data_IF_996903922025
#
_entry.id   IF_996903922025
#
_cell.length_a   1.000
_cell.length_b   1.000
_cell.length_c   1.000
_cell.angle_alpha   90.00
_cell.angle_beta   90.00
_cell.angle_gamma   90.00
#
_symmetry.space_group_name_H-M   'P 1'
#
loop_
_entity.id
_entity.type
_entity.pdbx_description
1 polymer ?
#
# COMPACT_ATOMS: atom_id res chain seq x y z
N UNK A 1 -35.84 -29.67 -18.08
CA UNK A 1 -35.11 -28.48 -17.84
C UNK A 1 -34.29 -28.65 -16.59
N UNK A 2 -32.64 -29.02 -16.77
CA UNK A 2 -31.71 -28.86 -15.70
C UNK A 2 -31.81 -27.82 -15.73
N UNK A 3 -31.91 -27.06 -14.15
CA UNK A 3 -31.36 -25.92 -13.80
C UNK A 3 -29.92 -25.37 -13.98
N UNK A 4 -29.94 -24.71 -14.96
CA UNK A 4 -28.57 -23.63 -15.25
C UNK A 4 -27.90 -23.94 -13.90
N UNK A 5 -26.54 -24.59 -13.48
CA UNK A 5 -25.98 -23.81 -12.05
C UNK A 5 -25.89 -22.98 -11.88
N UNK A 6 -25.69 -21.78 -11.22
CA UNK A 6 -25.56 -20.54 -11.24
C UNK A 6 -24.18 -20.59 -11.27
N UNK A 7 -23.32 -20.12 -12.72
CA UNK A 7 -21.95 -20.36 -12.93
C UNK A 7 -21.81 -19.14 -11.50
N UNK A 8 -20.37 -19.31 -11.05
CA UNK A 8 -19.82 -18.57 -10.15
C UNK A 8 -19.12 -17.42 -10.55
N UNK A 9 -19.58 -16.25 -9.88
CA UNK A 9 -18.93 -15.12 -10.48
C UNK A 9 -17.79 -14.45 -10.39
N UNK A 10 -16.70 -14.55 -11.22
CA UNK A 10 -15.16 -14.60 -11.22
C UNK A 10 -14.74 -13.31 -11.21
N UNK A 11 -14.01 -12.53 -10.45
CA UNK A 11 -13.32 -11.43 -10.84
C UNK A 11 -11.84 -11.70 -11.48
N UNK A 12 -11.36 -11.00 -12.08
CA UNK A 12 -9.98 -10.81 -12.51
C UNK A 12 -9.24 -9.71 -12.44
N UNK A 13 -8.34 -9.22 -10.92
CA UNK A 13 -8.29 -7.99 -10.78
C UNK A 13 -6.77 -7.77 -11.28
N UNK A 14 -6.28 -6.45 -11.57
CA UNK A 14 -4.80 -6.11 -12.28
C UNK A 14 -4.56 -4.97 -10.91
N UNK A 15 -3.27 -5.23 -10.33
CA UNK A 15 -2.88 -3.73 -10.01
C UNK A 15 -1.32 -3.58 -10.15
N UNK A 16 -1.08 -2.30 -10.42
CA UNK A 16 0.11 -1.70 -10.74
C UNK A 16 0.20 -0.60 -11.08
N UNK A 17 -0.41 0.23 -9.79
CA UNK A 17 0.33 1.62 -9.42
C UNK A 17 1.46 1.92 -8.73
N UNK A 18 2.12 1.11 -8.30
CA UNK A 18 3.48 1.50 -8.02
C UNK A 18 4.69 0.24 -8.17
N UNK A 19 5.65 0.43 -7.69
CA UNK A 19 6.69 -1.07 -7.82
C UNK A 19 6.29 -2.32 -7.72
N UNK A 20 5.22 -2.67 -7.84
CA UNK A 20 4.66 -3.82 -7.56
C UNK A 20 3.31 -4.32 -8.83
N UNK A 21 3.28 -5.23 -9.36
CA UNK A 21 2.75 -5.75 -10.40
C UNK A 21 2.06 -7.05 -10.17
N UNK A 22 0.56 -7.09 -9.73
CA UNK A 22 0.10 -8.36 -9.35
C UNK A 22 -1.71 -8.22 -10.11
N UNK A 23 -1.68 -9.88 -10.09
CA UNK A 23 -2.93 -10.24 -10.92
C UNK A 23 -3.42 -11.13 -10.06
N UNK A 24 -4.75 -10.99 -9.40
CA UNK A 24 -5.50 -11.83 -8.70
C UNK A 24 -7.08 -12.41 -9.05
N UNK A 25 -7.24 -13.43 -8.73
CA UNK A 25 -8.94 -13.46 -9.06
C UNK A 25 -9.58 -14.33 -7.86
N UNK A 26 -10.30 -13.82 -7.80
CA UNK A 26 -11.43 -13.59 -6.42
C UNK A 26 -12.92 -14.13 -7.37
N UNK A 27 -13.64 -14.68 -6.31
CA UNK A 27 -14.90 -15.32 -6.55
C UNK A 27 -16.36 -14.15 -5.77
N UNK A 28 -17.43 -14.42 -5.78
CA UNK A 28 -18.20 -13.46 -5.16
C UNK A 28 -18.38 -13.65 -3.96
N UNK A 29 -18.01 -14.76 -2.98
CA UNK A 29 -17.67 -14.84 -1.58
C UNK A 29 -16.64 -14.43 -1.03
N UNK A 30 -15.89 -13.71 -1.98
CA UNK A 30 -14.83 -13.00 -1.23
C UNK A 30 -13.07 -13.74 -1.18
N UNK A 31 -13.58 -15.22 -1.53
CA UNK A 31 -12.57 -16.16 -1.80
C UNK A 31 -11.65 -15.82 -2.71
N UNK A 32 -10.17 -15.54 -2.22
CA UNK A 32 -8.91 -15.61 -3.18
C UNK A 32 -8.49 -16.60 -3.87
N UNK A 33 -8.49 -16.93 -5.44
CA UNK A 33 -8.42 -18.71 -6.04
C UNK A 33 -7.17 -18.15 -6.15
N UNK A 34 -6.62 -16.74 -6.87
CA UNK A 34 -5.07 -16.52 -6.61
C UNK A 34 -4.71 -15.41 -6.76
N UNK A 35 -3.78 -14.62 -6.34
CA UNK A 35 -2.37 -13.48 -6.14
C UNK A 35 -0.84 -13.45 -6.66
N UNK A 36 -1.27 -13.53 -7.60
CA UNK A 36 0.65 -13.41 -8.06
C UNK A 36 0.87 -12.32 -8.53
N UNK A 37 1.99 -11.91 -7.72
CA UNK A 37 3.02 -10.86 -8.08
C UNK A 37 3.93 -10.68 -8.13
N UNK A 38 4.57 -9.33 -8.61
CA UNK A 38 5.99 -9.45 -9.02
C UNK A 38 6.45 -7.58 -8.37
N UNK A 39 7.60 -8.11 -7.94
CA UNK A 39 8.10 -6.46 -6.93
C UNK A 39 9.44 -6.59 -8.21
N UNK A 40 9.23 -5.04 -8.63
CA UNK A 40 10.49 -4.53 -9.12
C UNK A 40 11.19 -4.16 -8.17
N UNK A 41 12.57 -4.58 -7.75
CA UNK A 41 13.34 -4.20 -7.06
C UNK A 41 14.72 -3.34 -7.82
N UNK A 42 15.40 -2.37 -7.13
CA UNK A 42 16.02 -1.65 -7.41
C UNK A 42 17.45 -1.50 -6.59
N UNK A 43 18.70 -1.58 -7.13
CA UNK A 43 20.04 -1.19 -6.53
C UNK A 43 20.00 -0.54 -5.07
N UNK A 44 20.12 -1.00 -4.02
CA UNK A 44 20.81 -0.57 -2.73
C UNK A 44 20.95 0.94 -3.22
N UNK A 45 20.50 1.85 -2.00
CA UNK A 45 20.95 3.32 -2.54
C UNK A 45 19.74 4.33 -3.94
N UNK A 46 19.06 3.75 -4.30
CA UNK A 46 18.56 4.33 -5.51
C UNK A 46 16.89 3.94 -5.65
N UNK A 47 16.09 4.46 -5.51
CA UNK A 47 14.63 4.71 -5.62
C UNK A 47 14.05 4.27 -7.15
N UNK A 48 12.89 3.39 -7.51
CA UNK A 48 12.15 3.28 -8.38
C UNK A 48 11.56 4.17 -9.37
N UNK A 49 11.86 4.66 -10.68
CA UNK A 49 11.79 5.55 -11.81
C UNK A 49 10.47 5.14 -12.04
N UNK A 50 9.07 6.14 -12.71
CA UNK A 50 7.64 5.26 -13.36
C UNK A 50 7.99 4.86 -14.65
N UNK A 51 9.43 5.43 -15.61
CA UNK A 51 9.54 4.75 -16.97
C UNK A 51 10.32 2.72 -16.64
N UNK A 52 11.33 2.70 -16.02
CA UNK A 52 11.86 1.50 -15.81
C UNK A 52 10.36 0.54 -15.00
N UNK A 53 9.86 1.60 -13.77
CA UNK A 53 8.77 0.09 -13.13
C UNK A 53 7.83 0.35 -14.75
N UNK A 54 7.69 0.87 -15.32
CA UNK A 54 6.46 0.63 -16.78
C UNK A 54 6.98 -0.45 -17.31
N UNK A 55 8.39 -0.17 -17.88
CA UNK A 55 9.05 -1.29 -18.60
C UNK A 55 8.81 -2.74 -17.84
N UNK A 56 9.06 -2.64 -16.39
CA UNK A 56 9.01 -4.03 -15.35
C UNK A 56 7.44 -4.56 -15.77
N UNK A 57 6.76 -3.81 -15.28
CA UNK A 57 5.24 -4.19 -15.32
C UNK A 57 4.82 -5.05 -16.95
N UNK A 58 5.18 -4.36 -18.03
CA UNK A 58 4.94 -5.20 -19.58
C UNK A 58 5.45 -6.39 -19.60
N UNK A 59 6.70 -6.13 -19.16
CA UNK A 59 7.88 -7.35 -19.30
C UNK A 59 7.05 -8.49 -18.40
N UNK A 60 5.74 -8.55 -17.12
CA UNK A 60 5.67 -9.20 -16.33
C UNK A 60 4.01 -9.90 -16.48
N UNK A 61 3.62 -8.54 -17.24
CA UNK A 61 2.16 -9.25 -16.78
C UNK A 61 0.87 -10.17 -16.99
N UNK A 62 1.73 -10.24 -18.58
CA UNK A 62 1.09 -11.09 -19.13
C UNK A 62 1.46 -12.55 -18.75
N UNK A 63 2.59 -12.85 -18.09
CA UNK A 63 2.70 -14.76 -17.31
C UNK A 63 2.15 -14.21 -16.28
N UNK A 64 1.76 -13.30 -15.58
CA UNK A 64 1.19 -12.87 -14.35
C UNK A 64 -0.27 -13.45 -14.65
N UNK A 65 -1.11 -12.75 -15.56
CA UNK A 65 -1.94 -13.11 -16.24
C UNK A 65 -2.21 -14.89 -16.19
N UNK A 66 -1.26 -15.28 -16.89
CA UNK A 66 -1.77 -17.06 -17.08
C UNK A 66 -1.20 -17.43 -16.20
N UNK A 67 0.27 -17.53 -14.91
CA UNK A 67 -0.19 -17.66 -13.58
C UNK A 67 -1.49 -17.47 -13.05
N UNK A 68 -1.84 -16.57 -12.65
CA UNK A 68 -3.03 -16.60 -11.96
C UNK A 68 -4.78 -17.45 -12.44
N UNK A 69 -4.88 -17.47 -13.93
CA UNK A 69 -5.46 -18.20 -14.51
C UNK A 69 -5.37 -19.79 -14.06
N UNK A 70 -4.03 -20.18 -14.24
CA UNK A 70 -3.64 -21.44 -14.03
C UNK A 70 -3.74 -22.13 -12.76
N UNK A 71 -3.20 -21.05 -11.62
CA UNK A 71 -3.21 -21.40 -10.33
C UNK A 71 -5.15 -20.86 -9.68
N UNK A 72 -5.66 -20.65 -10.18
CA UNK A 72 -7.12 -20.78 -9.74
C UNK A 72 -7.63 -21.57 -10.53
N UNK A 73 -7.06 -22.57 -11.15
CA UNK A 73 -7.58 -23.74 -12.26
C UNK A 73 -9.00 -23.17 -13.23
N UNK A 74 -8.41 -21.96 -13.42
CA UNK A 74 -9.85 -21.26 -14.07
C UNK A 74 -9.62 -21.28 -15.81
N UNK A 75 -10.43 -20.73 -16.46
CA UNK A 75 -10.08 -20.79 -17.59
C UNK A 75 -10.77 -19.58 -18.48
N UNK A 76 -10.47 -18.71 -19.13
CA UNK A 76 -10.85 -17.19 -20.16
C UNK A 76 -12.15 -16.99 -19.86
N UNK A 77 -12.65 -18.16 -19.75
CA UNK A 77 -14.09 -17.90 -20.60
C UNK A 77 -14.99 -18.29 -19.14
N UNK A 78 -13.98 -18.85 -18.07
CA UNK A 78 -14.98 -18.59 -16.93
C UNK A 78 -15.09 -17.42 -16.06
N UNK A 79 -14.09 -16.14 -16.27
CA UNK A 79 -14.02 -14.69 -16.40
C UNK A 79 -15.19 -14.00 -16.33
N UNK A 80 -16.26 -13.32 -15.22
CA UNK A 80 -17.34 -12.56 -15.26
C UNK A 80 -16.61 -11.22 -15.48
N UNK A 81 -15.88 -10.67 -14.89
CA UNK A 81 -15.56 -9.21 -15.10
C UNK A 81 -13.82 -9.10 -14.72
N UNK A 82 -12.95 -7.86 -15.62
CA UNK A 82 -12.35 -7.33 -15.04
C UNK A 82 -12.24 -6.27 -14.74
N UNK A 83 -11.60 -6.20 -13.50
CA UNK A 83 -11.35 -5.17 -12.98
C UNK A 83 -9.53 -4.66 -12.86
N UNK A 84 -9.42 -3.62 -12.97
CA UNK A 84 -7.89 -2.90 -12.93
C UNK A 84 -7.53 -1.47 -12.17
N UNK A 85 -6.78 -1.25 -11.60
CA UNK A 85 -6.62 0.15 -10.55
C UNK A 85 -5.94 1.00 -11.76
N UNK A 86 -7.13 1.85 -11.10
CA UNK A 86 -8.18 3.27 -11.99
C UNK A 86 -6.97 4.50 -11.38
N UNK A 87 -6.76 4.80 -10.40
CA UNK A 87 -5.88 5.01 -9.20
C UNK A 87 -6.33 5.40 -7.95
N UNK A 88 -5.33 5.91 -7.37
CA UNK A 88 -4.29 6.73 -7.69
C UNK A 88 -2.86 5.75 -7.90
N UNK A 89 -2.02 6.82 -8.40
CA UNK A 89 -0.86 5.69 -8.32
C UNK A 89 0.53 6.44 -9.48
N UNK A 90 1.42 5.45 -9.79
CA UNK A 90 2.47 6.15 -10.78
C UNK A 90 1.47 6.07 -12.13
N UNK A 91 1.83 7.09 -13.22
CA UNK A 91 1.29 7.15 -14.20
C UNK A 91 1.54 6.36 -15.46
N UNK A 92 2.74 6.11 -16.16
CA UNK A 92 3.61 5.34 -16.74
C UNK A 92 3.17 3.69 -16.15
N UNK A 93 3.09 3.00 -14.97
CA UNK A 93 2.98 1.50 -14.65
C UNK A 93 0.83 1.63 -14.79
N UNK A 94 0.46 2.90 -14.15
CA UNK A 94 -1.05 2.66 -14.60
C UNK A 94 -1.15 2.24 -15.86
N UNK A 95 -0.98 2.87 -16.40
CA UNK A 95 -1.07 3.05 -17.94
C UNK A 95 -1.16 1.45 -18.59
N UNK A 96 -0.01 1.09 -18.11
CA UNK A 96 -0.11 -0.68 -18.45
C UNK A 96 -1.04 -1.40 -18.34
N UNK A 97 -1.10 -1.69 -16.94
CA UNK A 97 -2.17 -2.31 -16.20
C UNK A 97 -3.70 -1.91 -17.15
N UNK A 98 -3.92 -0.71 -16.86
CA UNK A 98 -4.95 -0.21 -18.05
C UNK A 98 -4.96 -0.93 -19.43
N UNK A 99 -3.86 -0.34 -19.95
CA UNK A 99 -4.41 -1.30 -21.46
C UNK A 99 -4.24 -2.66 -21.49
N UNK A 100 -3.61 -3.21 -20.75
CA UNK A 100 -3.82 -4.79 -20.53
C UNK A 100 -5.44 -5.25 -20.08
N UNK A 101 -6.01 -4.29 -19.14
CA UNK A 101 -7.44 -5.11 -18.72
C UNK A 101 -8.00 -4.46 -20.02
N UNK A 102 -8.16 -3.26 -20.75
CA UNK A 102 -8.93 -3.19 -21.28
C UNK A 102 -8.98 -4.10 -22.59
N UNK A 103 -7.83 -4.38 -22.90
CA UNK A 103 -6.78 -5.68 -24.22
C UNK A 103 -8.03 -6.46 -23.77
N UNK A 104 -7.82 -7.11 -22.59
CA UNK A 104 -8.30 -8.51 -21.96
C UNK A 104 -9.83 -8.55 -22.08
N UNK A 105 -10.32 -7.28 -21.31
CA UNK A 105 -11.96 -6.94 -21.84
C UNK A 105 -12.51 -7.42 -23.06
N UNK A 106 -11.96 -6.90 -24.09
CA UNK A 106 -12.47 -6.96 -25.75
C UNK A 106 -11.82 -8.20 -26.21
N UNK A 107 -11.20 -8.76 -26.05
CA UNK A 107 -10.73 -10.08 -26.28
C UNK A 107 -11.87 -11.21 -25.84
N UNK A 108 -12.18 -11.24 -24.59
CA UNK A 108 -12.86 -11.96 -23.68
C UNK A 108 -14.53 -11.54 -23.61
N UNK A 109 -14.74 -10.56 -23.96
CA UNK A 109 -16.48 -9.47 -24.59
C UNK A 109 -17.08 -10.02 -22.96
N UNK A 110 -15.87 -9.41 -21.79
CA UNK A 110 -16.34 -9.64 -20.28
C UNK A 110 -16.28 -7.93 -19.97
N UNK A 111 -17.47 -7.81 -19.01
CA UNK A 111 -17.18 -6.40 -18.27
C UNK A 111 -15.83 -6.01 -17.80
N UNK A 112 -16.17 -4.43 -17.93
CA UNK A 112 -14.51 -4.40 -17.12
C UNK A 112 -14.70 -2.53 -16.41
N UNK A 113 -14.42 -2.84 -15.07
CA UNK A 113 -14.51 -2.21 -13.97
C UNK A 113 -12.99 -1.47 -14.05
N UNK A 114 -13.04 -0.24 -13.60
CA UNK A 114 -12.16 0.51 -12.87
C UNK A 114 -12.07 1.01 -11.38
N UNK A 115 -11.18 0.39 -10.49
CA UNK A 115 -11.22 0.47 -9.25
C UNK A 115 -10.37 1.47 -8.71
N UNK A 116 -10.29 2.01 -7.10
CA UNK A 116 -10.20 3.44 -6.51
C UNK A 116 -8.66 2.25 -5.94
N UNK A 117 -7.44 2.55 -5.78
CA UNK A 117 -6.52 1.99 -5.09
C UNK A 117 -6.69 1.77 -3.49
N UNK A 118 -6.81 3.03 -3.16
CA UNK A 118 -7.11 2.83 -1.82
C UNK A 118 -8.00 2.05 -0.84
N UNK A 119 -9.36 2.57 -1.56
CA UNK A 119 -10.42 1.14 -1.61
C UNK A 119 -10.57 -0.22 -1.62
N UNK A 120 -9.74 -0.58 -2.77
CA UNK A 120 -9.51 -1.52 -2.70
C UNK A 120 -8.83 -2.50 -1.66
N UNK A 121 -7.86 -1.86 -0.77
CA UNK A 121 -6.94 -1.83 0.42
C UNK A 121 -8.00 -2.02 1.13
N UNK A 122 -9.00 -1.72 1.39
CA UNK A 122 -10.11 -1.20 2.81
C UNK A 122 -11.01 -2.47 2.52
N UNK A 123 -11.30 -2.81 1.11
CA UNK A 123 -12.64 -3.55 1.21
C UNK A 123 -11.58 -4.68 1.24
N UNK A 124 -10.44 -5.29 0.30
CA UNK A 124 -9.92 -6.40 0.79
C UNK A 124 -9.76 -6.74 2.43
N UNK A 125 -9.19 -5.18 3.01
CA UNK A 125 -9.07 -5.60 4.62
C UNK A 125 -10.12 -6.21 5.17
N UNK A 126 -11.42 -5.46 5.24
CA UNK A 126 -12.61 -5.60 5.50
C UNK A 126 -13.05 -7.23 4.96
N UNK A 127 -12.53 -7.65 4.29
CA UNK A 127 -12.99 -9.49 3.76
C UNK A 127 -12.17 -10.09 4.23
N UNK A 128 -11.21 -9.93 4.35
CA UNK A 128 -10.13 -10.90 5.18
C UNK A 128 -10.15 -10.80 6.68
N UNK A 129 -10.12 -9.69 7.42
CA UNK A 129 -10.36 -10.03 8.96
C UNK A 129 -11.78 -9.46 9.60
N UNK A 130 -13.06 -9.37 8.86
CA UNK A 130 -14.49 -9.62 8.85
C UNK A 130 -14.45 -8.36 9.54
N UNK A 131 -13.93 -7.14 9.38
CA UNK A 131 -14.37 -6.00 9.76
C UNK A 131 -15.36 -5.51 9.20
N UNK A 132 -16.30 -4.65 9.90
CA UNK A 132 -17.64 -4.43 9.27
C UNK A 132 -17.68 -2.80 8.62
N UNK A 133 -16.89 -2.02 9.94
CA UNK A 133 -17.30 -0.42 9.67
C UNK A 133 -15.73 0.04 10.57
N UNK A 134 -14.61 -0.03 10.68
CA UNK A 134 -13.55 0.00 10.80
C UNK A 134 -12.99 1.46 10.55
N UNK A 135 -11.96 2.53 11.33
CA UNK A 135 -11.54 3.70 11.06
C UNK A 135 -10.46 2.66 10.45
N UNK A 136 -9.79 3.27 9.30
CA UNK A 136 -8.69 2.69 8.66
C UNK A 136 -7.57 3.25 8.63
N UNK A 137 -6.81 3.04 9.08
CA UNK A 137 -5.24 3.50 8.88
C UNK A 137 -4.50 2.86 7.64
N UNK A 138 -4.58 3.98 6.61
CA UNK A 138 -3.65 3.44 5.42
C UNK A 138 -2.75 3.69 5.08
N UNK A 139 -1.33 3.15 5.21
CA UNK A 139 -0.09 3.32 5.30
C UNK A 139 0.64 2.63 4.10
N UNK A 140 1.45 3.55 3.30
CA UNK A 140 2.09 2.75 2.04
C UNK A 140 3.27 3.27 1.26
N UNK A 141 4.15 3.18 0.89
CA UNK A 141 5.15 3.80 0.28
C UNK A 141 4.74 5.21 -0.19
N UNK A 142 3.80 5.27 -1.21
CA UNK A 142 2.95 6.40 -1.74
C UNK A 142 1.82 7.28 -1.01
N UNK A 143 1.21 6.67 -0.05
CA UNK A 143 -0.16 6.85 0.68
C UNK A 143 -0.25 7.43 2.69
N UNK A 144 -0.20 8.12 3.26
CA UNK A 144 -0.85 7.79 4.57
C UNK A 144 -2.03 8.67 5.07
N UNK A 145 -2.59 7.88 4.93
CA UNK A 145 -4.50 8.71 5.31
C UNK A 145 -5.53 7.92 6.33
N UNK A 146 -5.98 8.46 7.22
CA UNK A 146 -6.94 7.97 8.02
C UNK A 146 -8.14 7.79 7.84
N UNK A 147 -9.02 7.09 7.29
CA UNK A 147 -9.83 6.66 6.28
C UNK A 147 -11.54 6.40 7.05
N UNK A 148 -12.77 6.89 7.02
CA UNK A 148 -13.76 6.08 7.42
C UNK A 148 -14.75 6.30 6.70
N UNK A 149 -15.82 5.13 6.30
CA UNK A 149 -16.81 5.29 6.01
C UNK A 149 -18.07 6.02 6.60
N UNK A 150 -18.22 7.46 5.92
CA UNK A 150 -19.33 7.93 6.61
C UNK A 150 -19.74 8.77 5.00
N UNK A 151 -21.56 8.52 5.43
CA UNK A 151 -22.49 9.26 4.40
C UNK A 151 -22.20 8.55 2.54
N UNK A 152 -22.35 7.57 3.15
CA UNK A 152 -21.90 6.29 1.74
C UNK A 152 -20.64 6.83 1.03
N UNK A 153 -19.77 7.50 1.39
CA UNK A 153 -18.58 7.82 0.98
C UNK A 153 -17.42 7.08 2.16
N UNK A 154 -16.18 6.89 1.06
CA UNK A 154 -15.04 7.04 2.40
C UNK A 154 -14.04 8.14 2.38
N UNK A 155 -14.59 8.76 3.82
CA UNK A 155 -13.67 9.99 3.50
C UNK A 155 -12.25 9.91 4.57
N UNK A 156 -11.43 10.75 4.08
CA UNK A 156 -9.81 10.88 4.68
C UNK A 156 -10.37 11.99 5.83
N UNK A 157 -10.34 11.41 7.03
CA UNK A 157 -10.40 12.32 8.10
C UNK A 157 -8.65 13.19 8.65
N UNK A 158 -8.00 12.84 7.81
CA UNK A 158 -6.70 13.15 8.21
C UNK A 158 -5.43 12.62 7.76
N UNK A 159 -4.67 13.22 6.85
CA UNK A 159 -3.72 12.67 6.05
C UNK A 159 -2.04 13.43 5.98
N UNK A 160 -1.17 12.50 5.34
CA UNK A 160 -0.10 13.07 5.07
C UNK A 160 0.07 14.71 4.68
N UNK A 161 0.30 15.87 4.79
CA UNK A 161 0.61 17.00 4.55
C UNK A 161 1.40 17.15 3.30
N UNK A 162 2.72 16.23 3.49
CA UNK A 162 4.00 16.20 2.51
C UNK A 162 4.35 14.79 2.04
N UNK A 163 5.41 13.99 2.57
CA UNK A 163 5.32 12.76 2.20
C UNK A 163 4.60 11.27 2.86
N UNK A 164 4.36 10.58 1.91
CA UNK A 164 3.67 9.14 3.04
C UNK A 164 5.20 8.51 4.13
N UNK A 165 4.68 8.00 4.97
CA UNK A 165 5.38 7.40 6.14
C UNK A 165 6.09 6.54 5.76
N UNK A 166 5.69 5.73 4.52
CA UNK A 166 6.98 4.29 3.57
C UNK A 166 7.49 5.12 2.73
N UNK A 167 6.92 6.52 2.09
CA UNK A 167 8.57 7.12 1.56
C UNK A 167 9.27 7.73 2.24
N UNK A 168 9.53 8.05 3.36
CA UNK A 168 9.94 8.62 4.65
C UNK A 168 11.36 7.79 4.56
N UNK A 169 10.60 6.57 4.77
CA UNK A 169 11.05 5.35 5.44
C UNK A 169 12.17 4.52 4.45
N UNK A 170 12.15 4.67 3.20
CA UNK A 170 12.35 3.86 1.99
C UNK A 170 13.55 4.88 1.55
N UNK A 171 13.39 6.65 2.02
CA UNK A 171 14.49 7.43 1.69
C UNK A 171 15.62 7.41 3.09
N UNK A 172 15.46 7.01 3.57
CA UNK A 172 16.08 7.21 4.94
C UNK A 172 17.13 5.81 4.68
N UNK A 173 16.28 4.69 4.53
CA UNK A 173 17.29 3.20 4.41
C UNK A 173 18.15 3.11 2.95
N UNK A 174 17.93 4.46 2.06
CA UNK A 174 18.41 4.76 0.81
C UNK A 174 19.99 5.83 1.76
N UNK A 175 19.77 6.41 2.28
CA UNK A 175 20.99 7.42 3.16
C UNK A 175 21.29 6.20 3.84
N UNK A 176 21.41 5.25 4.52
CA UNK A 176 21.87 4.40 4.92
C UNK A 176 22.57 3.14 4.42
N UNK A 177 22.41 3.63 2.80
CA UNK A 177 22.95 2.43 1.81
C UNK A 177 22.06 0.79 2.12
N UNK A 178 20.87 0.86 2.44
CA UNK A 178 20.36 -0.44 3.41
C UNK A 178 20.18 -1.06 1.61
N UNK A 179 19.76 -2.49 1.24
CA UNK A 179 19.18 -3.28 0.60
C UNK A 179 17.49 -2.77 0.46
N UNK A 180 16.82 -3.29 -0.77
CA UNK A 180 15.97 -2.84 -1.42
C UNK A 180 15.02 -4.03 -1.21
N UNK A 181 15.96 -4.86 -0.95
CA UNK A 181 15.15 -6.21 -1.00
C UNK A 181 14.98 -6.75 0.48
N UNK A 182 14.13 -8.05 1.21
CA UNK A 182 12.55 -7.62 0.30
C UNK A 182 11.92 -6.63 -0.19
N UNK A 183 12.24 -5.48 1.19
CA UNK A 183 11.65 -4.13 1.25
C UNK A 183 12.46 -2.88 1.86
N UNK A 184 12.94 -2.07 1.47
CA UNK A 184 13.94 -0.98 2.12
C UNK A 184 13.13 -0.52 3.82
N UNK A 185 11.54 -1.00 4.00
CA UNK A 185 10.74 -0.49 5.46
C UNK A 185 11.67 -1.62 6.13
N UNK A 186 11.74 -3.01 5.59
CA UNK A 186 11.52 -4.41 6.33
C UNK A 186 12.91 -4.68 6.56
N UNK A 187 14.15 -4.15 6.29
CA UNK A 187 16.08 -3.90 6.46
C UNK A 187 15.43 -2.73 7.76
N UNK A 188 14.91 -1.66 7.76
CA UNK A 188 14.74 -0.63 8.74
C UNK A 188 14.33 -1.43 10.16
N UNK A 189 13.40 -2.62 9.70
CA UNK A 189 12.96 -2.61 10.91
C UNK A 189 13.53 -3.55 11.79
N UNK A 190 14.33 -4.82 10.97
CA UNK A 190 15.53 -5.50 11.76
C UNK A 190 16.47 -4.88 12.35
N UNK A 191 17.12 -3.80 11.52
CA UNK A 191 17.90 -2.57 11.89
C UNK A 191 17.40 -1.97 13.20
N UNK A 192 16.35 -1.81 13.88
CA UNK A 192 15.73 -1.35 14.37
C UNK A 192 15.74 -2.19 16.04
N UNK A 193 15.34 -3.32 15.71
CA UNK A 193 15.49 -4.50 16.67
C UNK A 193 16.61 -4.15 17.32
N UNK A 194 18.00 -4.31 16.89
CA UNK A 194 19.20 -4.23 17.11
C UNK A 194 19.71 -2.54 17.98
N UNK A 195 18.83 -2.00 18.01
CA UNK A 195 18.74 -0.45 18.43
C UNK A 195 18.98 -0.25 20.10
N UNK A 196 19.74 0.47 20.27
CA UNK A 196 19.71 0.23 21.72
C UNK A 196 19.76 1.78 22.57
N UNK A 197 20.03 2.84 21.50
CA UNK A 197 19.73 3.88 21.71
C UNK A 197 18.46 4.39 20.98
N UNK A 198 17.86 5.14 22.29
CA UNK A 198 17.17 6.24 21.56
C UNK A 198 17.30 7.53 21.54
N UNK A 199 17.42 8.24 20.23
CA UNK A 199 17.40 9.47 19.41
C UNK A 199 16.10 10.21 19.56
N UNK A 200 15.83 11.51 20.56
CA UNK A 200 15.00 12.41 20.09
C UNK A 200 14.48 12.67 18.66
N UNK A 201 13.78 12.90 17.97
CA UNK A 201 13.67 13.19 16.85
C UNK A 201 12.18 13.80 16.65
N UNK A 202 12.28 15.07 15.65
CA UNK A 202 11.23 15.90 15.42
C UNK A 202 9.61 15.01 15.52
N UNK A 203 9.25 15.62 16.31
CA UNK A 203 6.77 14.85 16.24
C UNK A 203 6.58 16.06 15.09
N UNK A 204 6.10 15.69 14.66
CA UNK A 204 4.86 16.97 13.77
C UNK A 204 4.25 16.26 13.55
N UNK A 205 2.39 16.70 14.42
CA UNK A 205 1.16 16.31 14.21
C UNK A 205 0.42 17.40 14.35
N UNK A 206 -0.07 17.81 13.37
CA UNK A 206 -1.88 18.69 13.12
C UNK A 206 -2.82 18.30 12.79
N UNK A 207 -3.67 18.52 14.37
CA UNK A 207 -4.83 18.01 14.73
C UNK A 207 -4.51 16.43 14.03
N UNK A 208 -5.36 15.88 12.67
CA UNK A 208 -5.22 14.72 12.26
C UNK A 208 -4.30 14.36 11.46
N UNK A 209 -3.36 15.42 10.74
CA UNK A 209 -2.50 15.42 10.44
C UNK A 209 -1.72 15.52 10.29
N UNK A 210 -0.60 14.94 9.59
CA UNK A 210 0.76 14.70 10.22
C UNK A 210 2.16 15.04 8.85
N UNK A 211 3.30 15.30 9.25
CA UNK A 211 4.63 15.57 8.06
C UNK A 211 5.61 15.06 8.47
N UNK A 212 6.21 14.42 7.44
CA UNK A 212 7.44 13.64 7.52
C UNK A 212 8.64 14.27 7.15
N UNK A 213 8.64 15.20 6.26
CA UNK A 213 9.75 15.80 5.83
C UNK A 213 10.72 16.41 6.67
N UNK A 214 10.21 17.33 7.50
CA UNK A 214 11.12 17.63 8.45
C UNK A 214 11.71 16.66 9.60
N UNK A 215 11.19 15.30 9.35
CA UNK A 215 11.55 13.94 10.31
C UNK A 215 12.76 13.67 9.47
N UNK A 216 12.72 13.40 7.95
CA UNK A 216 13.66 12.90 6.82
C UNK A 216 14.73 13.87 7.05
N UNK A 217 14.69 15.39 6.57
CA UNK A 217 16.07 16.30 6.65
C UNK A 217 16.51 15.61 8.21
N UNK A 218 15.72 15.96 9.53
CA UNK A 218 16.47 15.77 10.55
C UNK A 218 17.71 14.30 10.56
N UNK A 219 17.08 13.63 9.87
CA UNK A 219 17.98 11.86 10.37
C UNK A 219 19.03 12.36 9.41
N UNK A 220 18.93 12.85 7.89
CA UNK A 220 19.74 13.07 7.02
C UNK A 220 21.26 13.90 7.50
N UNK A 221 20.50 15.31 8.59
CA UNK A 221 21.71 15.69 9.18
C UNK A 221 22.38 15.13 9.84
N UNK A 222 21.61 14.67 11.18
CA UNK A 222 22.44 13.57 11.71
C UNK A 222 23.26 12.74 11.34
N UNK A 223 23.25 11.91 9.87
CA UNK A 223 23.77 10.90 9.63
C UNK A 223 25.13 11.84 8.98
N UNK A 224 24.83 12.98 8.51
CA UNK A 224 26.56 13.49 8.21
C UNK A 224 27.33 13.84 9.18
N UNK A 225 26.54 14.21 10.77
CA UNK A 225 27.25 14.80 11.43
C UNK A 225 28.74 14.08 12.02
N UNK A 226 29.88 14.51 12.56
CA UNK A 226 31.45 13.22 12.91
C UNK A 226 30.77 11.93 13.75
N UNK A 227 30.35 12.49 14.98
CA UNK A 227 29.74 11.43 15.63
C UNK A 227 29.13 10.21 15.09
N UNK A 228 28.66 10.71 13.69
CA UNK A 228 28.04 9.34 13.32
C UNK A 228 28.70 8.81 12.04
N UNK A 229 29.42 9.23 11.31
CA UNK A 229 30.35 9.06 10.61
C UNK A 229 31.09 7.82 10.45
N UNK A 230 31.21 7.48 11.71
CA UNK A 230 31.74 6.16 11.99
C UNK A 230 31.15 4.77 11.57
N UNK A 231 31.02 4.17 10.71
CA UNK A 231 29.83 3.26 10.26
C UNK A 231 30.25 1.51 10.88
N UNK A 232 30.95 1.99 12.03
CA UNK A 232 31.13 0.54 13.15
C UNK A 232 30.89 1.20 14.41
N UNK A 233 30.10 2.58 14.67
CA UNK A 233 29.06 2.92 15.36
C UNK A 233 27.72 3.34 14.77
N UNK A 234 27.16 2.95 14.29
CA UNK A 234 25.85 3.30 13.49
C UNK A 234 25.44 1.48 14.24
N UNK A 235 25.08 1.42 14.80
CA UNK A 235 23.98 0.65 15.68
C UNK A 235 22.48 1.48 16.07
N UNK A 236 22.75 2.69 15.77
CA UNK A 236 21.62 3.72 16.26
C UNK A 236 20.55 3.86 14.78
N UNK A 237 19.21 3.30 15.05
CA UNK A 237 18.30 2.94 14.07
C UNK A 237 17.45 3.86 14.58
N UNK A 238 16.31 4.83 13.83
CA UNK A 238 15.08 5.27 14.37
C UNK A 238 14.28 4.35 14.44
N UNK A 239 14.11 3.67 15.69
CA UNK A 239 12.82 2.83 15.91
C UNK A 239 11.33 3.53 15.27
N UNK A 240 10.05 2.66 15.25
CA UNK A 240 9.05 2.96 14.80
C UNK A 240 8.27 3.82 16.12
N UNK A 241 8.41 4.01 17.18
CA UNK A 241 7.69 4.20 18.44
C UNK A 241 7.02 5.40 18.21
N UNK A 242 7.31 6.56 17.40
CA UNK A 242 6.22 7.11 17.15
C UNK A 242 5.08 6.50 16.45
N UNK A 243 4.68 5.30 15.93
CA UNK A 243 3.65 4.52 15.53
C UNK A 243 3.12 3.86 16.38
N UNK A 244 3.64 3.75 17.52
CA UNK A 244 2.60 2.67 18.74
C UNK A 244 1.72 3.78 19.55
N UNK A 245 1.96 4.86 19.73
CA UNK A 245 1.29 5.90 21.02
C UNK A 245 -0.29 5.64 19.61
N UNK A 246 -0.27 4.74 18.75
CA UNK A 246 -2.07 4.53 18.20
C UNK A 246 -2.91 4.23 18.72
N UNK A 247 -2.60 4.10 20.31
CA UNK A 247 -4.13 4.04 21.61
C UNK A 247 -4.42 4.99 21.83
N UNK A 248 -4.11 6.72 21.05
CA UNK A 248 -5.38 7.71 20.81
C UNK A 248 -6.25 7.27 20.03
N UNK A 249 -6.64 5.74 19.69
CA UNK A 249 -8.41 6.25 19.57
C UNK A 249 -9.25 6.37 20.27
N UNK A 250 -8.89 7.27 21.37
CA UNK A 250 -10.10 7.82 22.29
C UNK A 250 -10.38 9.48 21.92
N UNK A 251 -10.61 10.05 20.68
CA UNK A 251 -10.57 11.36 20.25
C UNK A 251 -11.78 11.27 19.21
N UNK A 252 -12.26 9.95 18.72
CA UNK A 252 -13.35 10.19 17.84
C UNK A 252 -14.95 9.38 18.60
N UNK A 253 -15.05 10.04 19.68
CA UNK A 253 -16.23 9.96 20.22
C UNK A 253 -16.57 11.59 21.24
N UNK A 254 -18.16 11.98 20.54
CA UNK A 254 -18.35 12.97 21.39
C UNK A 254 -18.20 12.93 23.08
N UNK A 255 -17.92 13.50 23.56
CA UNK A 255 -17.68 13.54 24.75
C UNK A 255 -19.30 14.44 25.68
N UNK A 256 -20.23 13.88 25.93
CA UNK A 256 -21.25 14.76 26.31
C UNK A 256 -21.12 15.51 27.61
N UNK A 257 -21.76 16.91 27.27
CA UNK A 257 -20.92 17.56 27.90
C UNK A 257 -21.24 17.50 29.86
N UNK A 258 -21.62 18.20 30.55
CA UNK A 258 -21.56 18.46 32.27
C UNK A 258 -23.35 18.60 32.47
N UNK A 259 -23.72 18.05 33.07
CA UNK A 259 -24.97 18.60 33.68
C UNK A 259 -24.58 19.18 34.88
N UNK A 260 -24.72 20.52 34.33
CA UNK A 260 -25.01 21.86 35.70
C UNK A 260 -26.06 21.06 36.37
N UNK A 261 -25.79 20.54 37.42
CA UNK A 261 -27.07 20.06 38.98
C UNK A 261 -26.13 21.09 40.11
N UNK A 262 -27.06 22.29 40.18
CA UNK A 262 -27.28 23.47 41.74
C UNK A 262 -26.09 24.44 41.71
#
# INVERSE_FOLDING_TARGET
MARAGTRRTLALGIEGSANKIGVGIVDAAGNVLSNERETYITPAGTGFLPRETAQHHTTHILRLVQAALTAAQVRPSDISVICYTKGPGMGAPLAVGCTVAKTLSLLWSVPLVGVNHCIGHIEMGRVVTGSKNPVVLYVSGGNTQVIAYAEHRYRIFGETIDIAVGNCLDRTARLLGLSNDPAPGYNIEQCAKRGRLFIELPYVVKGMDMSFTGLLSFVEALLQHPKFKDKDKCLATVSPSALSSTCTQRRALPKRGPQCRR
#
